data_IF_056782534833
#
_entry.id   IF_056782534833
#
_cell.length_a   1.000
_cell.length_b   1.000
_cell.length_c   1.000
_cell.angle_alpha   90.00
_cell.angle_beta   90.00
_cell.angle_gamma   90.00
#
_symmetry.space_group_name_H-M   'P 1'
#
loop_
_entity.id
_entity.type
_entity.pdbx_description
1 polymer ?
#
# COMPACT_ATOMS: atom_id res chain seq x y z
N UNK A 1 -30.28 -0.19 28.14
CA UNK A 1 -28.99 -0.41 27.26
C UNK A 1 -28.09 0.29 28.70
N UNK A 2 -28.19 1.99 28.84
CA UNK A 2 -27.07 2.12 29.28
C UNK A 2 -26.62 2.10 30.84
N UNK A 3 -28.18 1.24 31.59
CA UNK A 3 -27.51 1.00 32.98
C UNK A 3 -27.17 -0.47 33.22
N UNK A 4 -26.91 -1.25 32.04
CA UNK A 4 -26.60 -3.00 31.53
C UNK A 4 -24.78 -2.74 31.39
N UNK A 5 -24.64 -1.66 31.19
CA UNK A 5 -23.68 -1.38 30.76
C UNK A 5 -22.36 -0.79 31.78
N UNK A 6 -23.53 -0.08 32.94
CA UNK A 6 -22.72 0.61 34.06
C UNK A 6 -22.60 -0.63 35.08
N UNK A 7 -23.40 -1.51 35.02
CA UNK A 7 -23.40 -2.99 35.98
C UNK A 7 -22.35 -4.01 35.36
N UNK A 8 -21.72 -3.99 34.02
CA UNK A 8 -21.18 -4.92 34.00
C UNK A 8 -20.00 -4.64 33.21
N UNK A 9 -19.80 -3.14 33.33
CA UNK A 9 -18.31 -2.39 33.72
C UNK A 9 -17.98 -2.14 34.95
N UNK A 10 -18.08 -2.41 35.56
CA UNK A 10 -17.42 -2.15 37.35
C UNK A 10 -15.95 -2.01 37.36
N UNK A 11 -15.46 -1.16 36.33
CA UNK A 11 -14.19 -1.05 36.22
C UNK A 11 -13.50 -0.44 37.45
N UNK A 12 -12.72 -1.13 37.97
CA UNK A 12 -11.75 -0.04 38.76
C UNK A 12 -10.95 1.17 38.44
N UNK A 13 -10.86 2.25 39.16
CA UNK A 13 -10.44 3.57 39.20
C UNK A 13 -9.49 3.49 37.21
N UNK A 14 -9.89 4.30 36.43
CA UNK A 14 -9.71 4.06 35.56
C UNK A 14 -8.56 4.96 35.29
N UNK A 15 -7.32 4.70 35.09
CA UNK A 15 -6.00 5.33 35.13
C UNK A 15 -6.09 5.45 33.65
N UNK A 16 -6.29 6.75 33.45
CA UNK A 16 -6.48 7.48 31.96
C UNK A 16 -4.58 7.15 31.31
N UNK A 17 -3.75 7.11 32.13
CA UNK A 17 -2.68 7.02 31.29
C UNK A 17 -2.05 5.20 30.90
N UNK A 18 -2.57 4.84 31.72
CA UNK A 18 -2.35 3.48 31.38
C UNK A 18 -3.48 2.80 30.16
N UNK A 19 -4.36 3.15 29.92
CA UNK A 19 -5.47 3.14 28.87
C UNK A 19 -4.88 3.76 27.33
N UNK A 20 -4.22 4.85 27.95
CA UNK A 20 -3.69 5.35 26.55
C UNK A 20 -2.06 4.62 26.11
N UNK A 21 -1.78 4.18 27.36
CA UNK A 21 -0.19 3.16 27.27
C UNK A 21 -0.91 1.71 26.23
N UNK A 22 -1.92 1.07 26.70
CA UNK A 22 -2.76 -0.30 26.52
C UNK A 22 -3.16 0.13 24.65
N UNK A 23 -3.90 1.26 24.45
CA UNK A 23 -4.24 1.48 22.86
C UNK A 23 -3.08 2.12 22.36
N UNK A 24 -1.80 2.38 22.93
CA UNK A 24 -0.56 2.50 22.06
C UNK A 24 -0.13 1.42 21.90
N UNK A 25 0.30 0.70 22.67
CA UNK A 25 0.47 -0.75 22.34
C UNK A 25 -0.05 -1.31 21.77
N UNK A 26 -1.83 -1.40 21.37
CA UNK A 26 -2.56 -2.16 20.68
C UNK A 26 -2.03 -1.58 19.20
N UNK A 27 -2.08 -0.14 18.96
CA UNK A 27 -2.05 0.73 18.20
C UNK A 27 -0.71 0.26 17.20
N UNK A 28 0.21 -0.34 17.68
CA UNK A 28 1.92 -0.91 16.71
C UNK A 28 1.69 -2.00 16.98
N UNK A 29 1.41 -2.96 17.42
CA UNK A 29 1.26 -4.37 17.97
C UNK A 29 0.37 -5.11 17.07
N UNK A 30 -0.92 -4.61 17.11
CA UNK A 30 -1.68 -5.65 16.69
C UNK A 30 -1.69 -5.72 14.95
N UNK A 31 -2.15 -6.81 14.96
CA UNK A 31 -2.04 -7.65 13.37
C UNK A 31 -3.42 -7.91 12.66
N UNK A 32 -3.71 -7.24 11.78
CA UNK A 32 -4.65 -7.73 10.70
C UNK A 32 -4.79 -9.44 10.21
N UNK A 33 -5.43 -9.56 10.63
CA UNK A 33 -5.53 -11.12 10.54
C UNK A 33 -6.48 -11.93 9.61
N UNK A 34 -6.07 -12.42 8.71
CA UNK A 34 -6.44 -12.47 7.29
C UNK A 34 -7.03 -14.01 6.75
N UNK A 35 -7.86 -14.21 5.93
CA UNK A 35 -7.87 -15.74 5.35
C UNK A 35 -6.59 -16.15 4.22
N UNK A 36 -6.82 -17.28 3.74
CA UNK A 36 -6.13 -17.40 2.48
C UNK A 36 -5.83 -17.00 1.46
N UNK A 37 -6.89 -15.96 1.30
CA UNK A 37 -7.10 -15.04 0.04
C UNK A 37 -6.78 -13.28 0.61
N UNK A 38 -5.99 -13.47 1.75
CA UNK A 38 -5.73 -11.95 2.14
C UNK A 38 -6.52 -11.13 2.46
N UNK A 39 -7.83 -11.34 2.76
CA UNK A 39 -9.15 -10.76 3.49
C UNK A 39 -8.98 -10.47 4.66
N UNK A 40 -9.53 -9.36 4.98
CA UNK A 40 -8.99 -8.73 6.62
C UNK A 40 -10.57 -9.45 7.30
N UNK A 41 -10.04 -10.38 8.15
CA UNK A 41 -11.12 -10.49 8.70
C UNK A 41 -11.16 -10.26 10.76
N UNK A 42 -10.16 -9.57 10.73
CA UNK A 42 -10.05 -8.80 12.44
C UNK A 42 -8.88 -8.52 12.65
N UNK A 43 -8.99 -8.23 14.07
CA UNK A 43 -7.36 -7.96 14.48
C UNK A 43 -6.96 -8.90 15.91
N UNK A 44 -5.92 -9.07 15.74
CA UNK A 44 -5.16 -10.04 16.93
C UNK A 44 -3.82 -9.40 17.53
N UNK A 45 -3.51 -9.71 18.81
CA UNK A 45 -2.40 -8.93 19.11
C UNK A 45 -2.01 -10.46 19.95
N UNK A 46 -0.53 -10.56 19.03
CA UNK A 46 0.37 -12.03 18.90
C UNK A 46 1.67 -11.54 19.76
N UNK A 47 1.79 -11.39 21.22
CA UNK A 47 3.24 -10.74 21.16
C UNK A 47 4.80 -11.37 21.46
N UNK A 48 4.84 -12.72 20.64
CA UNK A 48 5.83 -13.35 20.59
C UNK A 48 5.97 -13.49 18.88
N UNK A 49 5.06 -12.68 17.75
CA UNK A 49 5.43 -12.11 16.71
C UNK A 49 5.44 -10.76 16.87
N UNK A 50 5.02 -9.85 17.70
CA UNK A 50 5.11 -8.17 17.73
C UNK A 50 6.40 -8.00 17.87
N UNK A 51 7.73 -9.33 18.39
CA UNK A 51 8.86 -8.48 18.51
C UNK A 51 9.98 -8.24 16.94
N UNK A 52 9.01 -9.42 16.28
CA UNK A 52 9.74 -9.58 14.52
C UNK A 52 9.77 -8.28 14.15
N UNK A 53 11.00 -7.49 14.21
CA UNK A 53 11.37 -6.41 13.24
C UNK A 53 10.93 -5.92 12.03
N UNK A 54 10.53 -4.77 11.42
CA UNK A 54 10.33 -4.68 9.85
C UNK A 54 11.50 -4.43 8.50
N UNK A 55 11.37 -5.09 7.52
CA UNK A 55 11.89 -4.91 6.19
C UNK A 55 11.10 -5.12 5.31
N UNK A 56 11.52 -3.83 4.22
CA UNK A 56 10.90 -4.04 3.24
C UNK A 56 11.28 -5.02 1.93
N UNK A 57 12.07 -5.55 2.51
CA UNK A 57 12.32 -6.97 1.50
C UNK A 57 13.14 -8.10 3.05
N UNK A 58 11.59 -8.29 3.55
CA UNK A 58 11.67 -9.38 4.33
C UNK A 58 12.01 -10.83 4.01
N UNK A 59 12.37 -11.71 5.27
CA UNK A 59 13.23 -12.82 5.03
C UNK A 59 12.13 -13.76 5.14
N UNK A 60 11.01 -13.62 5.99
CA UNK A 60 9.67 -14.27 6.44
C UNK A 60 8.61 -13.42 6.13
N UNK A 61 7.65 -14.52 6.60
CA UNK A 61 6.45 -13.92 6.02
C UNK A 61 5.08 -14.35 7.05
N UNK A 62 4.25 -13.42 7.90
CA UNK A 62 3.36 -13.68 8.34
C UNK A 62 2.16 -14.12 8.04
N UNK A 63 1.86 -15.75 8.48
CA UNK A 63 0.99 -16.28 7.60
C UNK A 63 -0.01 -16.23 8.63
N UNK A 64 -1.35 -16.66 8.82
CA UNK A 64 -2.52 -16.77 9.64
C UNK A 64 -3.66 -18.04 9.18
N UNK A 65 -3.51 -19.19 10.06
CA UNK A 65 -4.63 -20.76 10.07
C UNK A 65 -5.81 -20.06 11.06
N UNK A 66 -6.83 -19.64 10.90
CA UNK A 66 -7.57 -19.50 11.78
C UNK A 66 -7.13 -18.18 12.56
N UNK A 67 -7.07 -18.58 13.69
CA UNK A 67 -6.02 -17.68 14.94
C UNK A 67 -5.08 -18.00 15.15
N UNK A 68 -4.56 -19.02 14.26
CA UNK A 68 -2.94 -19.12 15.30
C UNK A 68 -2.12 -18.83 13.74
N UNK A 69 -1.02 -17.35 14.38
CA UNK A 69 0.00 -16.55 13.70
C UNK A 69 1.08 -17.60 13.17
N UNK A 70 1.80 -17.58 12.15
CA UNK A 70 2.86 -18.53 12.04
C UNK A 70 3.80 -17.91 11.33
N UNK A 71 5.11 -17.83 11.44
CA UNK A 71 6.53 -16.89 10.87
C UNK A 71 6.57 -18.40 10.02
N UNK A 72 6.64 -18.10 8.33
CA UNK A 72 7.43 -19.18 7.54
C UNK A 72 8.00 -18.52 6.56
N UNK A 73 9.62 -18.51 6.91
CA UNK A 73 10.91 -18.59 6.06
C UNK A 73 10.31 -18.48 4.25
N UNK A 74 10.59 -17.17 4.07
CA UNK A 74 10.99 -16.98 2.50
C UNK A 74 12.07 -16.87 1.88
N UNK A 75 13.29 -17.00 2.46
CA UNK A 75 14.38 -16.89 1.94
C UNK A 75 14.98 -17.94 2.74
N UNK A 76 16.87 -17.78 2.50
CA UNK A 76 17.66 -18.94 3.57
C UNK A 76 17.98 -17.60 4.95
N UNK A 77 17.75 -18.29 5.73
CA UNK A 77 18.30 -17.28 6.77
C UNK A 77 19.13 -18.08 7.58
N UNK A 78 20.54 -18.04 8.10
CA UNK A 78 21.90 -17.67 8.53
C UNK A 78 21.61 -17.95 9.99
N UNK A 79 22.40 -18.86 10.52
CA UNK A 79 21.98 -18.55 11.94
C UNK A 79 22.56 -17.90 12.44
N UNK A 80 22.08 -17.15 13.22
CA UNK A 80 22.09 -15.38 14.21
C UNK A 80 21.98 -14.22 13.23
N UNK A 81 21.12 -14.48 11.84
CA UNK A 81 20.54 -13.30 11.25
C UNK A 81 19.22 -13.25 11.80
N UNK A 82 18.92 -11.71 12.10
CA UNK A 82 17.60 -11.09 12.36
C UNK A 82 16.64 -12.17 11.33
N UNK A 83 15.49 -12.22 11.85
CA UNK A 83 13.98 -12.70 11.25
C UNK A 83 13.52 -11.21 11.52
N UNK A 84 12.76 -11.25 10.05
CA UNK A 84 12.09 -9.85 9.56
C UNK A 84 11.04 -9.84 8.67
N UNK A 85 9.91 -9.17 9.12
CA UNK A 85 8.92 -9.40 8.25
C UNK A 85 8.17 -8.18 7.57
N UNK A 86 7.58 -7.99 6.36
CA UNK A 86 6.94 -6.45 6.29
C UNK A 86 5.76 -5.89 6.77
N UNK A 87 5.44 -5.10 7.43
CA UNK A 87 4.64 -4.60 8.44
C UNK A 87 3.33 -3.68 7.28
N UNK A 88 3.84 -3.39 6.15
CA UNK A 88 3.52 -2.80 5.14
C UNK A 88 3.00 -3.20 3.46
N UNK A 89 2.46 -2.96 2.67
CA UNK A 89 2.42 -3.32 1.11
C UNK A 89 3.53 -3.03 0.90
N UNK A 90 4.38 -3.83 0.10
CA UNK A 90 5.69 -3.23 -0.19
C UNK A 90 5.67 -3.16 -1.75
N UNK A 91 4.34 -2.84 -2.06
CA UNK A 91 3.70 -2.72 -4.20
C UNK A 91 3.71 -1.29 -3.55
N UNK A 92 5.00 -0.59 -3.54
CA UNK A 92 5.02 0.95 -3.62
C UNK A 92 6.63 1.40 -3.53
N UNK A 93 6.49 2.81 -4.26
CA UNK A 93 7.89 3.10 -4.07
C UNK A 93 8.52 3.43 -2.92
N UNK A 94 9.82 4.01 -2.10
CA UNK A 94 10.42 4.02 -1.13
C UNK A 94 10.35 5.20 -0.47
N UNK A 95 9.71 6.05 -1.14
CA UNK A 95 8.59 7.51 -0.49
C UNK A 95 7.43 6.72 0.34
N UNK A 96 6.28 6.28 -0.51
CA UNK A 96 5.70 5.85 -0.15
C UNK A 96 5.18 4.86 1.59
N UNK A 97 6.71 3.82 1.02
CA UNK A 97 6.95 2.66 2.17
C UNK A 97 7.44 3.68 3.28
N UNK A 98 8.16 4.31 3.09
CA UNK A 98 8.61 5.58 4.55
C UNK A 98 7.53 6.32 4.95
N UNK A 99 6.49 6.61 3.95
CA UNK A 99 5.56 7.46 4.60
C UNK A 99 4.93 6.53 5.66
N UNK A 100 3.89 5.38 5.09
CA UNK A 100 3.11 4.13 5.91
C UNK A 100 3.59 3.76 7.29
N UNK A 101 4.93 3.78 6.90
CA UNK A 101 6.18 3.20 8.29
C UNK A 101 6.22 4.31 9.62
N UNK A 102 6.46 5.29 8.99
CA UNK A 102 6.97 6.57 9.93
C UNK A 102 4.99 7.03 10.37
N UNK A 103 4.10 6.77 9.61
CA UNK A 103 2.79 7.50 10.03
C UNK A 103 2.55 6.31 11.01
N UNK A 104 2.81 5.02 10.87
CA UNK A 104 1.63 3.98 11.57
C UNK A 104 2.51 4.05 12.99
N UNK A 105 4.21 3.51 12.58
CA UNK A 105 5.31 2.90 13.12
C UNK A 105 6.38 3.97 13.87
N UNK A 106 6.14 5.15 13.36
CA UNK A 106 6.95 6.50 14.01
C UNK A 106 8.30 5.95 13.61
N UNK A 107 8.81 5.48 12.87
CA UNK A 107 10.41 5.06 12.60
C UNK A 107 10.66 5.16 11.04
N UNK A 108 11.88 4.88 10.71
CA UNK A 108 12.46 5.43 9.82
C UNK A 108 13.11 4.20 8.80
N UNK A 109 13.02 3.56 7.71
CA UNK A 109 13.37 2.08 7.78
C UNK A 109 14.49 2.04 6.31
N UNK A 110 15.12 1.32 7.05
CA UNK A 110 16.83 1.59 6.91
C UNK A 110 17.26 -0.18 5.89
N UNK A 111 16.21 -0.88 5.74
CA UNK A 111 16.06 -2.05 5.19
C UNK A 111 17.26 -1.78 3.40
N UNK A 112 17.65 -3.07 2.77
CA UNK A 112 18.77 -3.24 1.51
C UNK A 112 18.07 -2.29 0.27
N UNK A 113 16.35 -2.45 0.85
CA UNK A 113 15.39 -1.37 -0.26
C UNK A 113 15.70 -0.19 -0.50
N UNK A 114 15.37 0.43 1.09
CA UNK A 114 15.19 1.76 1.64
C UNK A 114 16.79 2.90 1.43
N UNK A 115 17.76 2.15 1.53
CA UNK A 115 18.88 2.46 1.65
C UNK A 115 19.51 3.26 0.01
N UNK A 116 18.73 2.48 -1.11
CA UNK A 116 18.58 3.16 -2.39
C UNK A 116 17.88 4.00 -2.89
N UNK A 117 16.98 5.10 -1.63
CA UNK A 117 16.96 6.21 -2.14
C UNK A 117 17.32 7.17 -2.61
N UNK A 118 16.57 7.25 -4.16
CA UNK A 118 17.38 8.35 -5.00
C UNK A 118 18.27 7.40 -6.24
N UNK A 119 19.12 6.64 -5.64
CA UNK A 119 19.51 5.44 -6.77
C UNK A 119 18.65 5.09 -8.00
N UNK A 120 19.53 5.01 -9.33
CA UNK A 120 19.03 4.85 -10.36
C UNK A 120 17.92 3.23 -9.85
N UNK A 121 18.03 2.91 -9.26
CA UNK A 121 17.37 1.65 -9.66
C UNK A 121 15.91 1.48 -8.62
N UNK A 122 15.81 2.97 -7.32
CA UNK A 122 14.84 3.01 -7.04
C UNK A 122 14.21 3.76 -7.94
N UNK A 123 14.86 5.01 -8.54
CA UNK A 123 14.50 5.99 -9.48
C UNK A 123 12.91 5.07 -10.35
N UNK A 124 14.10 4.23 -11.36
CA UNK A 124 13.53 3.21 -12.00
C UNK A 124 12.32 2.48 -11.39
N UNK A 125 12.59 2.19 -10.49
CA UNK A 125 10.91 1.14 -9.52
C UNK A 125 9.91 2.45 -9.69
N UNK A 126 10.56 3.28 -8.66
CA UNK A 126 9.52 4.53 -8.21
C UNK A 126 8.70 4.99 -9.56
N UNK A 127 9.35 4.86 -11.00
CA UNK A 127 8.43 5.85 -11.99
C UNK A 127 7.93 4.54 -12.94
N UNK A 128 8.03 3.27 -12.47
CA UNK A 128 7.42 2.26 -13.13
C UNK A 128 6.06 1.81 -12.61
N UNK A 129 6.39 1.82 -11.00
CA UNK A 129 4.95 1.64 -9.95
C UNK A 129 4.38 2.78 -9.69
N UNK A 130 4.83 4.03 -9.68
CA UNK A 130 4.04 5.05 -9.29
C UNK A 130 4.29 6.48 -10.48
N UNK A 131 4.80 6.41 -11.49
CA UNK A 131 5.07 7.20 -12.49
C UNK A 131 4.30 6.74 -13.61
N UNK A 132 4.31 7.91 -14.60
CA UNK A 132 3.56 7.64 -15.70
C UNK A 132 3.95 7.14 -16.62
N UNK A 133 3.66 6.57 -17.98
CA UNK A 133 3.91 6.04 -19.16
C UNK A 133 4.36 6.67 -20.23
N UNK A 134 5.34 6.42 -21.06
CA UNK A 134 4.99 7.23 -22.43
C UNK A 134 3.77 7.65 -23.16
N UNK A 135 3.92 8.78 -23.90
CA UNK A 135 3.03 9.00 -24.80
C UNK A 135 2.98 8.63 -26.35
N UNK A 136 4.33 7.82 -26.43
CA UNK A 136 3.62 6.77 -27.50
C UNK A 136 3.46 5.34 -27.03
N UNK A 137 2.42 4.52 -27.44
CA UNK A 137 1.65 3.47 -27.16
C UNK A 137 2.60 2.20 -27.42
N UNK A 138 3.10 2.20 -28.46
CA UNK A 138 4.02 1.44 -28.75
C UNK A 138 6.00 1.34 -27.89
N UNK A 139 6.00 2.12 -27.15
CA UNK A 139 6.72 2.28 -26.44
C UNK A 139 6.40 2.16 -25.10
N UNK A 140 7.25 1.04 -24.30
CA UNK A 140 7.14 0.72 -22.82
C UNK A 140 8.08 1.65 -21.84
N UNK A 141 8.53 2.29 -22.09
CA UNK A 141 9.10 3.32 -21.67
C UNK A 141 8.98 4.07 -20.35
N UNK A 142 9.45 4.39 -19.33
CA UNK A 142 8.46 5.63 -18.08
C UNK A 142 8.78 6.67 -18.49
N UNK A 143 8.30 7.59 -17.86
CA UNK A 143 8.59 8.79 -17.41
C UNK A 143 9.36 9.57 -16.55
N UNK A 144 10.15 9.91 -16.68
CA UNK A 144 11.14 11.10 -15.77
C UNK A 144 10.90 12.68 -15.78
N UNK A 145 11.00 13.07 -14.93
CA UNK A 145 10.87 14.32 -14.29
C UNK A 145 12.14 15.27 -15.26
N UNK A 146 11.63 15.97 -16.18
CA UNK A 146 13.02 17.02 -16.76
C UNK A 146 12.93 18.38 -16.30
N UNK A 147 13.90 18.59 -15.91
CA UNK A 147 14.49 20.23 -14.92
C UNK A 147 14.19 21.16 -16.03
N UNK A 148 14.19 21.12 -17.22
CA UNK A 148 14.49 22.29 -18.38
C UNK A 148 13.28 22.79 -19.04
N UNK A 149 11.98 21.89 -19.37
CA UNK A 149 11.06 21.77 -19.66
C UNK A 149 9.68 21.63 -18.34
N UNK A 150 8.21 22.10 -18.57
CA UNK A 150 7.18 21.42 -17.91
C UNK A 150 6.31 20.44 -17.86
N UNK A 151 7.10 19.28 -17.66
CA UNK A 151 6.89 18.05 -18.04
C UNK A 151 8.06 17.09 -18.27
N UNK A 152 7.28 15.99 -19.00
CA UNK A 152 8.20 14.72 -18.59
C UNK A 152 8.70 13.94 -19.69
N UNK A 153 10.31 13.45 -19.42
CA UNK A 153 10.71 12.40 -20.59
C UNK A 153 10.63 11.18 -20.17
N UNK A 154 10.24 10.67 -21.45
CA UNK A 154 10.36 9.22 -21.70
C UNK A 154 12.15 8.73 -21.51
N UNK A 155 12.34 8.02 -20.98
CA UNK A 155 13.62 7.56 -20.55
C UNK A 155 14.34 6.53 -21.69
N UNK A 156 13.39 6.12 -22.92
CA UNK A 156 13.84 4.97 -23.70
C UNK A 156 13.14 5.93 -24.88
N UNK A 157 12.28 6.72 -25.36
CA UNK A 157 11.99 7.41 -26.40
C UNK A 157 12.90 8.41 -26.69
N UNK A 158 12.91 9.24 -25.52
CA UNK A 158 12.96 10.62 -25.43
C UNK A 158 11.73 11.29 -26.08
N UNK A 159 10.88 11.07 -26.15
CA UNK A 159 9.64 12.06 -26.03
C UNK A 159 8.89 12.55 -25.01
N UNK A 160 8.65 13.54 -25.03
CA UNK A 160 8.37 14.63 -24.20
C UNK A 160 6.89 14.30 -23.74
N UNK A 161 6.35 14.41 -22.50
CA UNK A 161 4.74 14.80 -22.09
C UNK A 161 4.41 15.66 -21.60
N UNK A 162 4.18 17.10 -21.76
CA UNK A 162 3.38 18.36 -20.90
C UNK A 162 2.71 17.98 -19.87
N UNK A 163 3.18 18.66 -18.74
CA UNK A 163 2.89 18.30 -17.14
C UNK A 163 1.22 18.86 -17.41
N UNK A 164 0.55 19.77 -18.36
CA UNK A 164 -0.87 19.75 -18.63
C UNK A 164 -2.04 18.49 -18.62
N UNK A 165 -1.26 18.27 -19.62
CA UNK A 165 -2.22 16.73 -20.12
C UNK A 165 -1.60 15.51 -19.23
N UNK A 166 -0.66 15.45 -18.51
CA UNK A 166 -0.99 14.72 -17.13
C UNK A 166 -2.02 15.17 -16.44
N UNK A 167 -2.40 16.22 -15.86
CA UNK A 167 -2.70 16.47 -14.25
C UNK A 167 -3.71 16.65 -15.47
N UNK A 168 -4.81 17.00 -16.33
CA UNK A 168 -6.22 16.81 -17.06
C UNK A 168 -6.20 15.04 -16.72
N UNK A 169 -5.61 13.98 -17.31
CA UNK A 169 -5.96 12.83 -17.63
C UNK A 169 -6.17 12.14 -16.12
N UNK A 170 -4.91 12.93 -15.15
CA UNK A 170 -5.22 12.17 -13.77
C UNK A 170 -6.28 12.88 -13.35
N UNK A 171 -6.72 13.61 -13.28
CA UNK A 171 -7.80 14.56 -12.35
C UNK A 171 -9.26 13.77 -13.33
N UNK A 172 -9.46 13.74 -14.25
CA UNK A 172 -10.65 12.59 -15.16
C UNK A 172 -10.46 11.51 -13.81
N UNK A 173 -9.56 10.92 -14.12
CA UNK A 173 -8.87 9.06 -13.98
C UNK A 173 -9.53 9.12 -12.49
N UNK A 174 -9.09 10.31 -11.28
CA UNK A 174 -9.70 10.66 -9.92
C UNK A 174 -10.93 10.64 -9.78
N UNK A 175 -11.74 11.38 -10.15
CA UNK A 175 -12.78 11.97 -10.49
C UNK A 175 -13.61 10.26 -10.74
N UNK A 176 -13.18 9.96 -11.30
CA UNK A 176 -13.90 8.42 -11.99
C UNK A 176 -13.95 7.40 -11.14
N UNK A 177 -12.43 7.03 -10.03
CA UNK A 177 -12.50 6.75 -9.20
C UNK A 177 -13.27 6.65 -8.05
N UNK A 178 -13.36 7.58 -7.86
CA UNK A 178 -14.08 8.42 -6.73
C UNK A 178 -15.49 8.03 -6.86
N UNK A 179 -16.35 8.62 -7.73
CA UNK A 179 -17.54 8.03 -8.05
C UNK A 179 -17.59 6.06 -8.25
N UNK A 180 -17.21 5.42 -8.93
CA UNK A 180 -16.98 4.24 -8.76
C UNK A 180 -16.83 3.84 -7.36
N UNK A 181 -15.66 3.92 -6.63
CA UNK A 181 -15.95 3.57 -5.16
C UNK A 181 -17.41 3.40 -4.33
N UNK A 182 -17.68 5.20 -4.40
CA UNK A 182 -18.89 5.41 -3.79
C UNK A 182 -20.33 4.33 -4.39
N UNK A 183 -20.10 4.16 -5.85
CA UNK A 183 -21.26 4.01 -6.35
C UNK A 183 -21.18 2.39 -5.90
N UNK A 184 -20.30 1.58 -5.89
CA UNK A 184 -19.67 0.15 -5.22
C UNK A 184 -20.31 0.54 -3.64
N UNK A 185 -19.82 1.21 -2.98
CA UNK A 185 -20.21 1.13 -1.33
C UNK A 185 -21.78 1.81 -1.26
N UNK A 186 -22.55 1.73 -2.08
CA UNK A 186 -23.80 1.83 -2.47
C UNK A 186 -24.76 0.85 -3.14
N UNK A 187 -23.75 -0.28 -3.09
CA UNK A 187 -24.29 -1.65 -4.11
C UNK A 187 -25.10 -1.07 -5.63
N UNK A 188 -24.40 -0.18 -6.16
CA UNK A 188 -24.56 0.03 -7.13
C UNK A 188 -23.60 -1.11 -8.19
N UNK A 189 -23.38 -1.95 -8.28
CA UNK A 189 -22.75 -2.71 -8.82
C UNK A 189 -22.10 -2.80 -10.26
N UNK A 190 -23.29 -2.70 -11.28
CA UNK A 190 -22.97 -2.45 -12.49
C UNK A 190 -22.61 -1.19 -12.93
N UNK A 191 -22.98 -0.22 -12.83
CA UNK A 191 -22.49 0.93 -12.40
C UNK A 191 -20.98 1.30 -11.99
N UNK A 192 -20.45 1.09 -10.85
CA UNK A 192 -19.24 0.61 -10.60
C UNK A 192 -18.58 0.00 -11.82
N UNK A 193 -18.84 -1.12 -12.07
CA UNK A 193 -17.98 -2.05 -12.88
C UNK A 193 -17.79 -1.00 -14.15
N UNK A 194 -19.08 0.00 -14.52
CA UNK A 194 -18.62 0.32 -16.44
C UNK A 194 -17.79 1.67 -15.58
N UNK A 195 -17.93 2.24 -14.31
CA UNK A 195 -16.79 3.32 -14.05
C UNK A 195 -15.35 2.99 -14.06
N UNK A 196 -15.34 1.68 -13.20
CA UNK A 196 -14.01 1.26 -13.02
C UNK A 196 -13.69 0.68 -14.29
N UNK A 197 -13.76 0.32 -15.66
CA UNK A 197 -13.97 -0.32 -16.91
C UNK A 197 -13.44 1.21 -17.14
N UNK A 198 -13.95 2.31 -17.22
CA UNK A 198 -13.27 3.99 -17.93
C UNK A 198 -11.87 4.22 -17.16
N UNK A 199 -12.02 4.12 -15.46
CA UNK A 199 -10.68 3.92 -14.95
C UNK A 199 -10.05 3.30 -15.58
N UNK A 200 -9.80 2.04 -15.57
CA UNK A 200 -8.64 0.95 -16.21
C UNK A 200 -8.70 2.07 -17.56
N UNK A 201 -9.03 1.87 -18.41
CA UNK A 201 -8.90 2.61 -19.81
C UNK A 201 -7.59 3.99 -19.35
N UNK A 202 -7.96 4.64 -18.58
CA UNK A 202 -7.84 6.27 -18.33
C UNK A 202 -6.13 6.03 -17.60
N UNK A 203 -6.29 4.97 -16.96
CA UNK A 203 -4.83 4.71 -16.15
C UNK A 203 -3.63 3.60 -17.39
N UNK A 204 -4.04 3.04 -18.20
CA UNK A 204 -3.70 2.17 -18.92
C UNK A 204 -2.98 3.34 -20.09
N UNK A 205 -3.48 4.02 -19.97
CA UNK A 205 -2.65 6.00 -20.77
C UNK A 205 -2.45 6.43 -20.46
N UNK A 206 -1.99 6.42 -18.77
CA UNK A 206 -1.22 7.65 -18.26
C UNK A 206 -0.22 7.18 -17.67
N UNK A 207 -0.27 5.63 -16.97
CA UNK A 207 0.59 4.41 -16.07
C UNK A 207 1.46 3.62 -16.81
N UNK A 208 2.30 3.62 -16.36
CA UNK A 208 3.03 2.17 -16.86
C UNK A 208 2.23 1.32 -16.70
N UNK A 209 2.32 -0.14 -17.20
CA UNK A 209 1.62 -2.01 -17.01
C UNK A 209 2.07 -2.10 -15.96
N UNK A 210 2.61 -2.00 -15.33
CA UNK A 210 3.14 -2.95 -13.95
C UNK A 210 2.79 -1.65 -12.72
N UNK A 211 1.95 -0.17 -13.16
CA UNK A 211 1.52 0.86 -12.31
C UNK A 211 0.59 -0.26 -10.94
N UNK A 212 1.15 0.53 -9.63
CA UNK A 212 0.52 -0.40 -8.57
C UNK A 212 -1.36 0.23 -8.51
N UNK A 213 -1.52 1.73 -9.50
CA UNK A 213 -3.16 2.11 -9.64
C UNK A 213 -3.75 1.03 -10.37
N UNK A 214 -2.95 0.68 -11.74
CA UNK A 214 -3.29 -0.23 -12.83
C UNK A 214 -3.89 -1.92 -11.97
N UNK A 215 -2.87 -2.03 -11.28
CA UNK A 215 -2.76 -3.25 -10.17
C UNK A 215 -4.25 -3.05 -9.38
N UNK A 216 -4.06 -2.16 -8.74
CA UNK A 216 -5.28 -1.97 -7.74
C UNK A 216 -7.01 -1.93 -8.22
N UNK A 217 -6.90 -1.22 -9.69
CA UNK A 217 -8.20 -0.99 -10.37
C UNK A 217 -8.73 -2.47 -10.80
N UNK A 218 -8.09 -3.42 -11.59
CA UNK A 218 -7.93 -4.85 -11.73
C UNK A 218 -7.96 -5.36 -10.89
N UNK A 219 -7.60 -5.75 -9.45
CA UNK A 219 -8.19 -6.25 -8.69
C UNK A 219 -9.48 -6.50 -8.18
N UNK A 220 -9.91 -4.59 -8.20
CA UNK A 220 -11.23 -4.35 -8.15
C UNK A 220 -12.55 -5.01 -9.19
N UNK A 221 -11.91 -4.88 -10.24
CA UNK A 221 -12.68 -5.26 -11.71
C UNK A 221 -13.08 -6.99 -11.35
N UNK A 222 -11.94 -7.86 -10.46
CA UNK A 222 -12.65 -9.04 -10.50
C UNK A 222 -13.32 -9.30 -9.10
N UNK A 223 -13.69 -8.05 -8.36
CA UNK A 223 -14.73 -8.37 -6.98
C UNK A 223 -15.99 -7.88 -7.86
N UNK A 224 -15.82 -7.27 -8.31
CA UNK A 224 -17.03 -6.64 -8.77
C UNK A 224 -18.26 -7.22 -9.62
#
# INVERSE_FOLDING_TARGET
>A
MANLVSIILQWPDLNIREIAENFSRLACNAHTICDSELIPLGTGLYPVISIINHSCYPNSVLVFEGRMATIRAIQQIPKGSEVLISYIETAGSTMTRQKALKEQYFFTCSCPRCIKLGQDDDIKESAVLEGYRCKNHTCDGFLLRDTEIKGFRCHQCGLVRGMEEILKIAGEEKDMSEKASVALSSGYNTEALDMYLKVEKLQMKLYHSSSIKLMRTRETLLRV
#
